data_IF_166927383573
#
_entry.id   IF_166927383573
#
_cell.length_a   1.000
_cell.length_b   1.000
_cell.length_c   1.000
_cell.angle_alpha   90.00
_cell.angle_beta   90.00
_cell.angle_gamma   90.00
#
_symmetry.space_group_name_H-M   'P 1'
#
loop_
_entity.id
_entity.type
_entity.pdbx_description
1 polymer ?
#
# COMPACT_ATOMS: atom_id res chain seq x y z
N UNK A 1 30.55 -42.58 31.20
CA UNK A 1 29.68 -43.16 30.06
C UNK A 1 28.47 -42.89 30.65
N UNK A 2 27.69 -43.49 31.35
CA UNK A 2 26.45 -43.27 31.54
C UNK A 2 25.93 -42.08 32.09
N UNK A 3 26.54 -41.28 32.94
CA UNK A 3 26.13 -39.63 33.12
C UNK A 3 25.96 -38.92 32.26
N UNK A 4 26.60 -38.54 30.76
CA UNK A 4 26.83 -38.07 29.54
C UNK A 4 25.28 -38.72 28.89
N UNK A 5 25.12 -39.79 28.80
CA UNK A 5 23.69 -40.27 27.62
C UNK A 5 22.55 -40.17 28.60
N UNK A 6 22.74 -40.24 30.24
CA UNK A 6 21.34 -40.13 30.91
C UNK A 6 21.33 -38.32 31.21
N UNK A 7 21.81 -37.66 31.38
CA UNK A 7 21.59 -36.22 31.42
C UNK A 7 22.07 -35.40 30.57
N UNK A 8 23.57 -35.81 29.55
CA UNK A 8 23.95 -34.94 28.47
C UNK A 8 23.11 -35.14 27.80
N UNK A 9 22.38 -36.44 26.91
CA UNK A 9 21.78 -36.13 25.55
C UNK A 9 20.19 -35.35 26.22
N UNK A 10 19.33 -35.30 27.19
CA UNK A 10 18.21 -34.73 27.98
C UNK A 10 18.59 -33.07 27.82
N UNK A 11 19.52 -33.22 28.34
CA UNK A 11 19.90 -31.28 28.33
C UNK A 11 20.06 -30.79 27.38
N UNK A 12 20.86 -31.46 26.75
CA UNK A 12 21.48 -31.23 24.72
C UNK A 12 19.81 -30.94 23.86
N UNK A 13 18.71 -32.09 24.31
CA UNK A 13 17.29 -31.61 23.91
C UNK A 13 16.96 -31.07 24.15
N UNK A 14 16.74 -30.20 25.04
CA UNK A 14 16.10 -29.57 25.76
C UNK A 14 17.07 -27.80 25.27
N UNK A 15 18.30 -28.17 25.28
CA UNK A 15 18.55 -26.44 24.70
C UNK A 15 18.82 -26.56 23.30
N UNK A 16 18.28 -27.54 22.16
CA UNK A 16 18.00 -27.54 20.83
C UNK A 16 16.31 -27.45 20.91
N UNK A 17 15.45 -27.46 21.86
CA UNK A 17 13.78 -27.76 21.72
C UNK A 17 13.54 -26.17 22.21
N UNK A 18 14.64 -25.54 22.91
CA UNK A 18 14.38 -23.75 23.07
C UNK A 18 14.89 -22.71 21.74
N UNK A 19 16.11 -23.40 21.17
CA UNK A 19 16.76 -23.14 19.94
C UNK A 19 15.51 -22.80 18.90
N UNK A 20 15.10 -24.14 18.71
CA UNK A 20 14.09 -24.84 17.58
C UNK A 20 12.71 -23.45 17.98
N UNK A 21 12.54 -23.19 18.96
CA UNK A 21 11.42 -22.64 19.54
C UNK A 21 11.82 -20.77 19.15
N UNK A 22 13.20 -20.56 19.79
CA UNK A 22 13.56 -19.00 19.24
C UNK A 22 13.70 -19.17 17.99
N UNK A 23 14.12 -19.76 16.91
CA UNK A 23 14.53 -19.59 15.67
C UNK A 23 13.11 -19.76 14.71
N UNK A 24 12.05 -20.38 14.96
CA UNK A 24 11.24 -20.06 14.76
C UNK A 24 10.19 -18.99 14.63
N UNK A 25 10.40 -18.07 15.76
CA UNK A 25 9.91 -17.01 16.04
C UNK A 25 10.22 -16.18 15.50
N UNK A 26 12.20 -16.38 15.30
CA UNK A 26 12.16 -15.42 14.12
C UNK A 26 12.38 -15.23 13.03
N UNK A 27 11.69 -16.93 12.10
CA UNK A 27 11.05 -16.95 10.70
C UNK A 27 9.91 -16.72 10.84
N UNK A 28 9.01 -16.39 12.06
CA UNK A 28 7.65 -15.82 11.31
C UNK A 28 7.44 -15.12 10.30
N UNK A 29 6.49 -15.43 9.10
CA UNK A 29 6.43 -14.54 8.43
C UNK A 29 5.99 -13.09 8.93
N UNK A 30 6.63 -12.22 8.34
CA UNK A 30 5.81 -10.74 8.71
C UNK A 30 4.23 -10.60 8.41
N UNK A 31 3.31 -10.20 9.37
CA UNK A 31 2.31 -10.17 8.39
C UNK A 31 1.76 -9.08 7.87
N UNK A 32 1.11 -9.66 6.85
CA UNK A 32 1.19 -9.16 5.37
C UNK A 32 0.28 -7.81 6.05
N UNK A 33 0.40 -6.52 5.55
CA UNK A 33 -0.58 -5.61 5.62
C UNK A 33 -1.92 -5.44 5.19
N UNK A 34 -2.34 -6.38 4.18
CA UNK A 34 -3.74 -7.12 4.09
C UNK A 34 -4.70 -7.15 5.71
N UNK A 35 -4.76 -5.68 5.78
CA UNK A 35 -5.53 -5.76 7.72
C UNK A 35 -6.73 -6.42 7.18
N UNK A 36 -6.80 -7.39 6.57
CA UNK A 36 -8.55 -8.45 6.92
C UNK A 36 -8.81 -8.74 8.20
N UNK A 37 -7.99 -8.78 9.21
CA UNK A 37 -7.83 -9.82 10.22
C UNK A 37 -8.31 -9.18 11.22
N UNK A 38 -8.38 -7.87 11.37
CA UNK A 38 -8.88 -6.92 12.96
C UNK A 38 -9.55 -6.21 13.37
N UNK A 39 -10.62 -5.53 12.01
CA UNK A 39 -11.51 -4.99 12.55
C UNK A 39 -12.57 -4.43 11.88
N UNK A 40 -14.03 -5.00 12.65
CA UNK A 40 -15.18 -5.37 12.14
C UNK A 40 -15.86 -3.62 11.40
N UNK A 41 -15.54 -2.63 11.95
CA UNK A 41 -15.45 -1.30 12.09
C UNK A 41 -14.69 -0.55 11.09
N UNK A 42 -13.54 -0.91 10.74
CA UNK A 42 -13.05 -0.50 9.99
C UNK A 42 -13.43 -0.43 8.44
N UNK A 43 -13.32 -1.77 8.14
CA UNK A 43 -14.10 -2.57 6.91
C UNK A 43 -15.25 -1.31 6.04
N UNK A 44 -16.29 -0.68 6.99
CA UNK A 44 -17.22 -0.12 6.34
C UNK A 44 -16.39 1.55 6.35
N UNK A 45 -15.40 2.34 7.03
CA UNK A 45 -14.51 2.96 6.37
C UNK A 45 -13.84 2.98 5.58
N UNK A 46 -13.47 2.16 5.22
CA UNK A 46 -12.48 1.30 4.30
C UNK A 46 -13.53 1.48 2.39
N UNK A 47 -14.46 0.61 2.53
CA UNK A 47 -15.15 0.78 1.14
C UNK A 47 -15.93 2.25 1.21
N UNK A 48 -15.79 3.05 2.02
CA UNK A 48 -16.52 4.64 1.57
C UNK A 48 -15.52 5.20 1.01
N UNK A 49 -14.16 4.79 1.33
CA UNK A 49 -12.89 5.47 0.39
C UNK A 49 -12.97 5.44 -1.18
N UNK A 50 -13.07 4.14 -0.98
CA UNK A 50 -12.82 3.73 -2.33
C UNK A 50 -14.27 4.05 -3.06
N UNK A 51 -15.70 3.71 -2.59
CA UNK A 51 -16.56 4.32 -2.97
C UNK A 51 -16.53 5.64 -3.52
N UNK A 52 -16.02 6.57 -2.91
CA UNK A 52 -15.81 8.28 -3.13
C UNK A 52 -15.18 8.13 -4.22
N UNK A 53 -14.02 7.46 -4.39
CA UNK A 53 -13.08 7.36 -5.65
C UNK A 53 -13.88 7.16 -6.84
N UNK A 54 -15.10 6.33 -6.85
CA UNK A 54 -15.51 6.06 -7.60
C UNK A 54 -16.58 7.06 -8.16
N UNK A 55 -17.66 7.37 -7.27
CA UNK A 55 -18.54 8.67 -7.13
C UNK A 55 -18.07 9.81 -7.98
N UNK A 56 -17.06 9.95 -7.62
CA UNK A 56 -16.01 11.45 -8.12
C UNK A 56 -15.09 11.14 -9.78
N UNK A 57 -15.18 9.74 -10.13
CA UNK A 57 -14.43 9.20 -11.21
C UNK A 57 -13.12 9.71 -11.06
N UNK A 58 -12.29 9.38 -10.22
CA UNK A 58 -11.03 9.91 -10.36
C UNK A 58 -10.05 8.42 -11.00
N UNK A 59 -8.95 9.17 -11.28
CA UNK A 59 -8.24 8.16 -12.02
C UNK A 59 -6.67 8.23 -11.67
N UNK A 60 -5.93 7.53 -11.77
CA UNK A 60 -4.27 7.71 -11.39
C UNK A 60 -3.63 7.55 -12.86
N UNK A 61 -2.53 7.61 -12.82
CA UNK A 61 -1.23 7.28 -13.34
C UNK A 61 -0.05 7.33 -12.68
N UNK A 62 1.00 6.55 -11.98
CA UNK A 62 1.83 6.23 -11.57
C UNK A 62 2.87 5.97 -12.56
N UNK A 63 4.39 6.56 -12.83
CA UNK A 63 5.21 6.24 -13.50
C UNK A 63 6.60 6.33 -12.19
N UNK A 64 7.70 5.10 -12.50
CA UNK A 64 8.84 4.97 -11.71
C UNK A 64 10.08 5.31 -12.33
N UNK A 65 10.45 5.93 -11.72
CA UNK A 65 11.82 6.27 -12.68
C UNK A 65 12.83 5.41 -12.06
N UNK A 66 13.66 5.01 -12.36
CA UNK A 66 14.91 4.09 -12.55
C UNK A 66 15.90 4.63 -11.52
N UNK A 67 16.04 6.20 -10.91
CA UNK A 67 16.65 6.74 -10.00
C UNK A 67 15.83 7.28 -8.74
N UNK A 68 14.58 5.53 -8.72
CA UNK A 68 13.69 6.29 -7.81
C UNK A 68 13.13 7.50 -7.28
N UNK A 69 12.68 8.03 -8.52
CA UNK A 69 11.56 9.27 -8.54
C UNK A 69 10.75 8.26 -8.93
N UNK A 70 9.40 8.85 -8.27
CA UNK A 70 8.01 8.47 -8.51
C UNK A 70 7.48 9.71 -8.31
N UNK A 71 6.42 9.37 -9.82
CA UNK A 71 5.84 10.26 -10.60
C UNK A 71 4.14 9.84 -10.26
N UNK A 72 3.51 10.31 -9.64
CA UNK A 72 1.86 10.56 -9.52
C UNK A 72 1.34 11.40 -10.46
N UNK A 73 0.31 10.99 -11.58
CA UNK A 73 -0.47 11.98 -11.78
C UNK A 73 -1.71 11.56 -11.45
N UNK A 74 -2.61 12.70 -10.82
CA UNK A 74 -4.35 12.71 -10.50
C UNK A 74 -5.53 12.87 -11.53
N UNK A 75 -5.68 12.56 -11.99
CA UNK A 75 -6.75 13.08 -13.33
C UNK A 75 -8.54 12.48 -12.80
N UNK A 76 -8.51 13.89 -13.09
CA UNK A 76 -10.29 14.24 -12.00
C UNK A 76 -10.91 14.23 -13.97
N UNK A 77 -12.43 14.00 -13.75
CA UNK A 77 -13.33 13.89 -14.95
C UNK A 77 -13.12 15.19 -15.81
N UNK A 78 -13.02 14.72 -17.63
CA UNK A 78 -13.59 16.44 -17.86
C UNK A 78 -14.42 17.30 -17.11
N UNK A 79 -15.63 16.31 -17.15
CA UNK A 79 -16.71 17.41 -16.66
C UNK A 79 -16.67 18.12 -15.27
N UNK A 80 -15.64 17.61 -14.64
CA UNK A 80 -14.91 18.30 -13.48
C UNK A 80 -13.97 19.54 -13.58
N UNK A 81 -13.13 19.07 -14.53
CA UNK A 81 -12.22 20.33 -15.01
C UNK A 81 -12.81 21.66 -15.61
N UNK A 82 -13.74 21.33 -16.50
CA UNK A 82 -14.77 22.63 -16.93
C UNK A 82 -15.27 23.28 -15.93
N UNK A 83 -15.87 22.76 -15.31
CA UNK A 83 -16.75 23.57 -14.01
C UNK A 83 -16.38 23.45 -12.60
N UNK A 84 -15.10 23.75 -12.54
CA UNK A 84 -14.08 23.77 -11.56
C UNK A 84 -14.63 23.13 -10.11
N UNK A 85 -15.47 21.68 -10.02
CA UNK A 85 -16.54 21.74 -9.07
C UNK A 85 -16.48 19.81 -9.67
N UNK A 86 -15.99 19.53 -8.41
CA UNK A 86 -16.23 17.78 -8.28
C UNK A 86 -17.48 17.69 -8.30
N UNK A 87 -17.61 15.94 -8.76
CA UNK A 87 -19.39 15.56 -9.58
C UNK A 87 -19.91 15.78 -8.37
N UNK A 88 -19.75 15.83 -6.76
CA UNK A 88 -20.51 16.21 -5.85
C UNK A 88 -20.43 17.30 -5.61
N UNK A 89 -20.02 18.16 -6.14
CA UNK A 89 -20.26 19.95 -6.11
C UNK A 89 -19.24 20.63 -5.42
N UNK A 90 -18.34 19.95 -5.15
CA UNK A 90 -17.38 20.82 -4.30
C UNK A 90 -15.92 21.87 -4.79
N UNK A 91 -15.61 22.31 -4.30
CA UNK A 91 -14.65 23.30 -5.43
C UNK A 91 -13.32 22.15 -5.61
N UNK A 92 -13.03 22.15 -7.06
CA UNK A 92 -11.98 21.66 -7.51
C UNK A 92 -10.55 21.85 -7.29
N UNK A 93 -10.37 21.44 -6.21
CA UNK A 93 -8.52 21.52 -5.84
C UNK A 93 -7.95 20.24 -5.57
N UNK A 94 -7.03 20.78 -5.75
CA UNK A 94 -5.29 19.76 -5.88
C UNK A 94 -5.10 19.53 -4.61
N UNK A 95 -4.97 18.32 -4.18
CA UNK A 95 -4.41 18.64 -2.58
C UNK A 95 -2.93 18.91 -2.72
N UNK A 96 -2.55 19.71 -1.42
CA UNK A 96 -0.60 19.90 -1.60
C UNK A 96 -0.22 18.32 -1.43
N UNK A 97 -0.90 17.46 -0.65
CA UNK A 97 0.15 16.26 -0.18
C UNK A 97 -0.76 14.99 -0.28
N UNK A 98 -0.29 14.09 -1.04
CA UNK A 98 -1.10 12.28 -0.95
C UNK A 98 -0.07 11.49 0.13
N UNK A 99 -0.79 10.47 0.61
CA UNK A 99 0.21 9.44 0.58
C UNK A 99 -0.25 8.28 0.21
N UNK A 100 1.08 7.89 -0.65
CA UNK A 100 1.39 6.90 -1.28
C UNK A 100 1.87 5.73 -0.01
N UNK A 101 1.57 4.64 -0.40
CA UNK A 101 1.66 3.28 0.11
C UNK A 101 1.70 2.02 -0.67
N UNK A 102 3.08 1.71 -0.43
CA UNK A 102 3.66 0.73 -1.11
C UNK A 102 4.25 -0.90 -0.48
N UNK A 103 3.21 -2.05 -0.35
CA UNK A 103 3.22 -3.03 0.59
C UNK A 103 3.89 -4.19 -0.21
N UNK A 104 4.81 -5.08 0.50
CA UNK A 104 4.87 -5.94 -0.06
C UNK A 104 4.11 -7.18 -0.06
N UNK A 105 3.94 -7.88 -0.87
CA UNK A 105 3.23 -9.24 -0.58
C UNK A 105 3.61 -9.97 0.61
N UNK A 106 4.58 -10.24 1.22
CA UNK A 106 5.32 -10.91 2.20
C UNK A 106 6.00 -10.30 2.87
N UNK A 107 6.71 -9.30 2.72
CA UNK A 107 7.81 -8.66 3.59
C UNK A 107 7.43 -7.36 4.03
N UNK A 108 7.35 -7.04 5.01
CA UNK A 108 6.67 -5.72 5.41
C UNK A 108 8.32 -4.90 5.73
N UNK A 109 8.73 -5.74 5.81
CA UNK A 109 10.91 -4.68 5.83
C UNK A 109 10.93 -4.13 4.42
N UNK A 110 9.80 -4.55 3.28
CA UNK A 110 10.29 -3.94 1.95
C UNK A 110 9.13 -3.16 1.63
N UNK A 111 7.94 -2.63 2.80
CA UNK A 111 6.87 -2.04 2.52
C UNK A 111 7.64 -0.36 2.54
N UNK A 112 7.04 0.82 1.45
CA UNK A 112 7.44 1.94 1.71
C UNK A 112 6.21 2.78 1.91
N UNK A 113 6.10 3.98 2.75
CA UNK A 113 5.32 4.42 2.95
C UNK A 113 5.83 5.85 2.94
N UNK A 114 5.64 6.90 2.19
CA UNK A 114 6.09 8.19 1.61
C UNK A 114 4.91 9.35 1.35
N UNK A 115 5.39 10.74 1.47
CA UNK A 115 4.07 11.56 1.29
C UNK A 115 4.61 11.86 -0.27
N UNK A 116 3.87 11.83 -1.22
CA UNK A 116 3.58 12.88 -2.68
C UNK A 116 3.50 14.36 -2.14
N UNK A 117 4.31 14.78 -2.78
CA UNK A 117 4.42 16.12 -2.75
C UNK A 117 3.67 16.79 -4.26
N UNK A 118 2.22 17.82 -4.09
CA UNK A 118 2.25 18.48 -5.49
C UNK A 118 3.05 19.35 -5.75
N UNK A 119 3.39 19.00 -7.25
CA UNK A 119 4.69 19.83 -7.70
C UNK A 119 3.58 21.03 -8.89
N UNK A 120 2.74 20.91 -9.85
CA UNK A 120 2.30 21.54 -10.82
C UNK A 120 0.92 20.69 -11.35
N UNK A 121 -0.27 21.26 -11.50
CA UNK A 121 -1.25 20.62 -12.20
C UNK A 121 -1.77 19.70 -11.50
N UNK A 122 -1.68 18.25 -12.25
CA UNK A 122 -2.01 16.48 -11.83
C UNK A 122 -0.73 16.34 -11.36
N UNK A 123 0.29 16.71 -11.34
CA UNK A 123 1.27 16.10 -11.04
C UNK A 123 1.91 16.28 -9.45
N UNK A 124 2.43 14.83 -8.97
CA UNK A 124 3.06 14.54 -7.75
C UNK A 124 4.33 13.99 -7.72
N UNK A 125 5.24 14.07 -6.70
CA UNK A 125 6.27 13.38 -6.78
C UNK A 125 7.08 13.06 -5.26
N UNK A 126 7.35 12.01 -5.25
CA UNK A 126 8.33 11.30 -4.20
C UNK A 126 9.58 10.40 -4.57
N UNK A 127 10.55 10.53 -3.83
CA UNK A 127 11.56 9.54 -3.79
C UNK A 127 10.89 8.00 -3.17
N UNK A 128 11.30 7.18 -3.38
CA UNK A 128 10.93 5.82 -3.30
C UNK A 128 12.41 5.09 -3.42
N UNK A 129 13.01 4.09 -2.36
CA UNK A 129 13.70 3.10 -2.69
C UNK A 129 13.22 1.80 -2.99
N UNK A 130 12.32 1.56 -4.11
CA UNK A 130 12.18 -0.11 -4.43
C UNK A 130 13.11 -0.90 -4.96
N UNK A 131 12.97 -1.83 -4.08
CA UNK A 131 14.24 -3.60 -4.32
C UNK A 131 13.88 -3.75 -6.35
N UNK A 132 15.37 -3.70 -6.43
CA UNK A 132 15.45 -4.13 -8.06
C UNK A 132 14.69 -5.67 -8.49
N UNK A 133 14.84 -6.53 -7.40
CA UNK A 133 13.95 -7.62 -7.82
C UNK A 133 12.32 -7.25 -7.66
N UNK A 134 12.09 -7.92 -8.61
CA UNK A 134 10.75 -7.79 -9.35
C UNK A 134 9.93 -8.75 -8.24
N UNK A 135 8.69 -8.16 -7.78
CA UNK A 135 7.75 -8.66 -6.60
C UNK A 135 6.62 -8.19 -6.72
N UNK A 136 5.52 -9.06 -6.20
CA UNK A 136 3.89 -8.46 -6.03
C UNK A 136 4.04 -7.31 -4.60
N UNK A 137 3.70 -6.10 -5.28
CA UNK A 137 3.37 -5.09 -4.47
C UNK A 137 1.78 -4.62 -4.58
N UNK A 138 1.25 -4.16 -3.32
CA UNK A 138 -0.28 -3.57 -3.54
C UNK A 138 0.55 -2.09 -3.15
N UNK A 139 -0.49 -0.95 -4.34
CA UNK A 139 -0.12 0.17 -4.24
C UNK A 139 -1.42 1.02 -3.71
N UNK A 140 -1.52 2.30 -3.43
CA UNK A 140 -1.92 2.89 -2.09
C UNK A 140 -1.92 4.47 -2.81
N UNK A 141 -2.50 5.05 -3.29
CA UNK A 141 -2.94 6.32 -2.98
C UNK A 141 -4.21 6.98 -2.50
N UNK A 142 -3.90 7.73 -1.50
CA UNK A 142 -5.03 8.29 -0.53
C UNK A 142 -4.51 9.88 -0.29
N UNK A 143 -5.85 10.38 -0.08
CA UNK A 143 -5.79 11.79 0.14
C UNK A 143 -6.41 12.12 1.41
N UNK A 144 -6.09 12.09 2.49
CA UNK A 144 -6.00 11.77 4.34
C UNK A 144 -6.82 13.23 4.86
N UNK A 145 -7.84 14.11 3.44
CA UNK A 145 -8.26 15.33 3.85
C UNK A 145 -9.70 15.32 4.17
N UNK A 146 -10.32 16.03 3.43
CA UNK A 146 -11.86 17.13 3.52
C UNK A 146 -13.04 16.32 2.85
N UNK A 147 -11.93 15.20 1.55
CA UNK A 147 -11.94 14.14 1.02
C UNK A 147 -12.11 13.02 0.66
N UNK A 148 -11.67 12.32 2.14
CA UNK A 148 -11.34 11.11 2.14
C UNK A 148 -11.55 9.80 1.18
N UNK A 149 -10.63 10.35 0.03
CA UNK A 149 -10.74 9.24 -1.62
C UNK A 149 -9.46 8.56 -1.48
N UNK A 150 -9.30 6.96 -1.80
CA UNK A 150 -8.32 5.80 -1.97
C UNK A 150 -8.66 5.22 -3.29
N UNK A 151 -7.31 5.64 -3.72
CA UNK A 151 -6.97 4.37 -5.01
C UNK A 151 -5.91 3.88 -4.44
N UNK A 152 -6.45 2.27 -5.60
CA UNK A 152 -6.04 0.87 -4.82
C UNK A 152 -5.42 0.42 -6.51
N UNK A 153 -4.18 -0.20 -6.64
CA UNK A 153 -4.18 -1.07 -7.55
C UNK A 153 -3.04 -2.56 -7.06
N UNK A 154 -2.77 -3.20 -7.97
CA UNK A 154 -1.70 -3.95 -7.59
C UNK A 154 -1.03 -4.19 -8.69
N UNK A 155 0.62 -4.46 -8.32
CA UNK A 155 1.66 -4.72 -9.76
C UNK A 155 2.75 -4.89 -9.05
N UNK A 156 3.21 -5.59 -10.42
CA UNK A 156 4.98 -5.97 -9.95
C UNK A 156 5.59 -5.19 -10.07
N UNK A 157 6.39 -4.69 -9.45
CA UNK A 157 7.38 -4.01 -9.70
C UNK A 157 9.07 -4.00 -9.37
N UNK A 158 9.83 -3.70 -10.19
CA UNK A 158 9.68 -2.64 -10.35
C UNK A 158 8.94 -2.72 -11.88
N UNK A 159 8.35 -1.63 -12.26
CA UNK A 159 7.78 -0.93 -13.72
C UNK A 159 7.48 0.13 -14.13
N UNK A 160 7.65 0.54 -15.34
CA UNK A 160 7.75 1.62 -15.93
C UNK A 160 6.41 2.84 -15.00
N UNK A 161 5.19 2.16 -15.15
CA UNK A 161 3.55 2.68 -15.47
C UNK A 161 2.91 1.79 -14.76
N UNK A 162 2.22 2.76 -13.83
CA UNK A 162 1.07 1.99 -13.11
C UNK A 162 -0.18 2.93 -13.47
N UNK A 163 -1.61 2.08 -13.52
CA UNK A 163 -2.57 3.09 -13.83
C UNK A 163 -3.77 2.76 -12.71
N UNK A 164 -3.85 3.51 -11.90
CA UNK A 164 -5.19 3.47 -11.03
C UNK A 164 -6.62 3.59 -11.73
N UNK A 165 -7.67 3.21 -11.35
CA UNK A 165 -9.00 2.74 -11.87
C UNK A 165 -9.61 2.52 -11.07
N UNK A 166 -11.00 3.61 -10.61
CA UNK A 166 -11.78 3.39 -9.70
C UNK A 166 -12.29 2.01 -9.78
N UNK A 167 -12.77 1.31 -8.31
CA UNK A 167 -13.13 -0.14 -8.76
C UNK A 167 -14.46 -0.46 -9.44
N UNK A 168 -14.48 -1.35 -10.25
CA UNK A 168 -15.62 -1.70 -11.04
C UNK A 168 -17.18 -2.32 -9.97
N UNK A 169 -16.23 -3.05 -8.98
CA UNK A 169 -17.75 -3.41 -8.08
C UNK A 169 -18.74 -2.60 -7.80
N UNK A 170 -18.57 -1.16 -7.39
CA UNK A 170 -19.50 -0.14 -7.88
C UNK A 170 -19.92 0.20 -8.80
N UNK A 171 -19.81 0.00 -9.88
CA UNK A 171 -20.71 0.21 -11.17
C UNK A 171 -22.02 -0.72 -11.16
N UNK A 172 -21.90 -1.63 -10.23
CA UNK A 172 -23.06 -2.74 -9.67
C UNK A 172 -24.39 -2.35 -8.95
N UNK A 173 -24.06 -1.25 -8.50
CA UNK A 173 -24.47 -0.89 -6.74
C UNK A 173 -25.92 -0.22 -7.16
#
# INVERSE_FOLDING_TARGET
>A
MVVIFVIGMPAFVVVACIWFVYYSYQIRDSVVRDDWYMDGKTLYQDVSRDKLTYDLDLHGKMQFADNGNVVFYLDYPKQSLQSGKLLDGTPLVYPKELALSISHATDIKKDRDVVLQHEEGNKYSAQVDIDPVKAKYYLQVSHDGKEDWRMQDVAKLPRSEVSFSPLPVFAKS
#
